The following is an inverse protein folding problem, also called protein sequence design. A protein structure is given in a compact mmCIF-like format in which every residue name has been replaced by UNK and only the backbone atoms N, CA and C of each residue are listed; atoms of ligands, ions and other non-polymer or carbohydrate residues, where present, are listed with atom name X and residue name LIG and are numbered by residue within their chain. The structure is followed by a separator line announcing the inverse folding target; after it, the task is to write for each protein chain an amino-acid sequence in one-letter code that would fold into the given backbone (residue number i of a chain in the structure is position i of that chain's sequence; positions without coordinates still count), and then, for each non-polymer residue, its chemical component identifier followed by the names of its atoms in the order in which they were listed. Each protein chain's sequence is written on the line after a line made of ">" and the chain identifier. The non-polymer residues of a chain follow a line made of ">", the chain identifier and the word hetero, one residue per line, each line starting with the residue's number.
data_IF_089662904827
#
_entry.id   IF_089662904827
#
_cell.length_a   1.000
_cell.length_b   1.000
_cell.length_c   1.000
_cell.angle_alpha   90.00
_cell.angle_beta   90.00
_cell.angle_gamma   90.00
#
_symmetry.space_group_name_H-M   'P 1'
#
loop_
_entity.id
_entity.type
_entity.pdbx_description
1 polymer ?
#
# COMPACT_ATOMS: atom_id res chain seq x y z
N UNK A 1 39.03 -23.54 14.83
CA UNK A 1 39.37 -22.70 13.71
C UNK A 1 38.30 -21.95 13.82
N UNK A 2 38.45 -20.34 12.93
CA UNK A 2 37.78 -19.07 12.68
C UNK A 2 37.03 -19.45 11.39
N UNK A 3 36.05 -19.45 10.96
CA UNK A 3 35.47 -19.03 9.81
C UNK A 3 34.65 -17.94 10.05
N UNK A 4 34.96 -16.61 9.82
CA UNK A 4 34.54 -15.03 9.88
C UNK A 4 33.29 -15.70 8.65
N UNK A 5 31.98 -15.36 9.74
CA UNK A 5 30.75 -15.36 8.92
C UNK A 5 30.91 -14.17 8.18
N UNK A 6 31.07 -13.50 7.29
CA UNK A 6 31.29 -12.50 5.61
C UNK A 6 29.55 -11.98 6.17
N UNK A 7 29.59 -10.78 6.86
CA UNK A 7 28.80 -9.24 6.22
C UNK A 7 28.64 -9.84 5.16
N UNK A 8 27.20 -9.91 4.33
CA UNK A 8 26.40 -9.66 3.63
C UNK A 8 25.72 -8.70 3.80
N UNK A 9 26.36 -7.12 3.89
CA UNK A 9 25.97 -5.96 3.29
C UNK A 9 24.96 -6.53 2.11
N UNK A 10 24.24 -6.60 1.96
CA UNK A 10 22.53 -6.71 1.08
C UNK A 10 22.63 -5.41 0.62
N UNK A 11 23.87 -4.85 -0.20
CA UNK A 11 23.47 -3.63 -1.06
C UNK A 11 22.05 -4.05 -1.92
N UNK A 12 21.45 -3.29 -1.77
CA UNK A 12 20.35 -4.16 -2.76
C UNK A 12 19.49 -2.95 -2.54
N UNK A 13 19.45 -2.02 -4.46
CA UNK A 13 18.98 -1.04 -5.15
C UNK A 13 17.48 -2.56 -5.51
N UNK A 14 16.98 -3.05 -4.22
CA UNK A 14 15.88 -4.18 -4.95
C UNK A 14 14.33 -2.56 -4.49
N UNK A 15 14.03 -2.76 -5.89
CA UNK A 15 12.49 -1.76 -5.38
C UNK A 15 11.28 -3.08 -4.90
N UNK A 16 11.86 -3.48 -3.74
CA UNK A 16 10.65 -3.83 -2.46
C UNK A 16 9.96 -2.98 -2.47
N UNK A 17 8.32 -3.55 -3.01
CA UNK A 17 7.03 -2.52 -2.51
C UNK A 17 7.28 -2.44 -1.09
N UNK A 18 7.01 -1.01 -1.24
CA UNK A 18 6.67 -0.22 0.26
C UNK A 18 5.46 -1.05 1.30
N UNK A 19 6.30 -1.18 2.82
CA UNK A 19 5.85 -2.00 3.59
C UNK A 19 4.53 -1.60 3.88
N UNK A 20 4.11 -0.11 3.96
CA UNK A 20 2.78 0.34 4.24
C UNK A 20 3.14 2.25 3.79
N UNK A 21 1.65 2.76 3.70
CA UNK A 21 1.46 4.01 2.75
C UNK A 21 2.52 4.83 3.56
N UNK A 22 2.97 4.89 4.45
CA UNK A 22 4.04 6.28 5.04
C UNK A 22 5.29 5.87 4.70
N UNK A 23 5.65 4.51 4.70
CA UNK A 23 7.18 4.43 3.91
C UNK A 23 6.71 4.92 2.34
N UNK A 24 5.64 4.65 1.24
CA UNK A 24 5.30 5.20 0.19
C UNK A 24 5.13 6.44 0.17
N UNK A 25 5.13 7.21 1.18
CA UNK A 25 5.38 8.74 1.14
C UNK A 25 6.76 9.12 1.40
N UNK A 26 7.51 8.50 2.23
CA UNK A 26 8.94 8.92 1.94
C UNK A 26 10.08 9.11 1.24
N UNK A 27 9.29 7.77 0.20
CA UNK A 27 9.98 7.36 -0.47
C UNK A 27 10.32 8.84 -1.96
N UNK A 28 11.44 9.27 -2.36
CA UNK A 28 12.18 9.81 -3.02
C UNK A 28 12.30 9.52 -4.32
N UNK A 29 12.39 8.31 -4.58
CA UNK A 29 12.47 7.39 -5.56
C UNK A 29 11.20 7.42 -6.72
N UNK A 30 10.10 7.59 -6.30
CA UNK A 30 9.00 7.46 -6.59
C UNK A 30 8.27 8.95 -6.73
N UNK A 31 8.30 9.01 -8.09
CA UNK A 31 7.16 10.34 -8.37
C UNK A 31 5.33 10.09 -8.26
N UNK A 32 5.21 11.89 -7.45
CA UNK A 32 3.13 11.58 -6.79
C UNK A 32 2.28 10.95 -7.67
N UNK A 33 2.69 10.32 -8.89
CA UNK A 33 1.43 9.78 -9.67
C UNK A 33 1.36 8.30 -9.76
N UNK A 34 2.94 7.87 -9.13
CA UNK A 34 3.72 6.34 -9.67
C UNK A 34 2.95 6.16 -7.77
N UNK A 35 2.65 6.91 -7.04
CA UNK A 35 2.69 6.62 -5.42
C UNK A 35 1.08 6.52 -5.38
N UNK A 36 0.24 7.39 -5.97
CA UNK A 36 -1.18 7.55 -5.96
C UNK A 36 -1.65 6.29 -6.96
N UNK A 37 -1.51 6.05 -7.85
CA UNK A 37 -1.60 4.63 -8.31
C UNK A 37 -1.46 3.33 -7.67
N UNK A 38 -0.64 3.10 -6.49
CA UNK A 38 -0.10 2.14 -5.94
C UNK A 38 -0.91 2.10 -4.68
N UNK A 39 -1.49 3.51 -4.25
CA UNK A 39 -2.31 3.59 -3.24
C UNK A 39 -4.31 3.16 -3.63
N UNK A 40 -3.95 3.53 -5.15
CA UNK A 40 -5.28 3.06 -5.21
C UNK A 40 -5.24 1.53 -5.59
N UNK A 41 -4.36 0.99 -5.94
CA UNK A 41 -4.28 -0.25 -5.76
C UNK A 41 -4.99 -0.99 -4.64
N UNK A 42 -3.74 -0.62 -4.04
CA UNK A 42 -4.31 -1.00 -2.10
C UNK A 42 -5.72 -0.29 -1.32
N UNK A 43 -6.17 0.38 -2.19
CA UNK A 43 -7.43 0.61 -1.70
C UNK A 43 -8.29 -0.43 -1.73
N UNK A 44 -8.04 -0.51 -3.27
CA UNK A 44 -8.73 -1.97 -4.09
C UNK A 44 -8.65 -3.19 -3.33
N UNK A 45 -7.53 -3.52 -3.03
CA UNK A 45 -6.89 -4.90 -2.35
C UNK A 45 -7.79 -5.04 -1.22
N UNK A 46 -7.47 -3.91 -0.12
CA UNK A 46 -8.23 -3.65 1.27
C UNK A 46 -9.50 -3.66 0.72
N UNK A 47 -10.59 -3.21 0.58
CA UNK A 47 -11.56 -3.40 0.05
C UNK A 47 -12.21 -4.56 -0.33
N UNK A 48 -11.14 -5.49 -1.27
CA UNK A 48 -11.91 -6.92 -1.64
C UNK A 48 -11.67 -7.91 0.10
N UNK A 49 -10.83 -7.88 0.11
CA UNK A 49 -10.35 -8.14 1.77
C UNK A 49 -10.97 -7.97 2.31
N UNK A 50 -11.92 -6.51 2.86
CA UNK A 50 -12.77 -6.49 3.73
C UNK A 50 -14.41 -6.89 3.43
N UNK A 51 -14.36 -7.26 1.96
CA UNK A 51 -15.31 -8.37 1.42
C UNK A 51 -15.16 -9.66 1.83
N UNK A 52 -14.50 -10.51 0.90
CA UNK A 52 -13.76 -11.69 1.83
C UNK A 52 -13.91 -12.08 3.26
N UNK A 53 -13.64 -11.34 4.03
CA UNK A 53 -14.04 -11.31 5.50
C UNK A 53 -15.41 -11.36 5.99
N UNK A 54 -16.00 -10.45 5.36
CA UNK A 54 -17.26 -10.71 5.15
C UNK A 54 -18.00 -11.73 5.12
N UNK A 55 -17.58 -12.30 4.17
CA UNK A 55 -18.12 -14.10 3.43
C UNK A 55 -17.62 -15.29 3.72
N UNK A 56 -16.73 -14.89 5.10
CA UNK A 56 -15.96 -15.67 5.34
C UNK A 56 -15.10 -16.82 5.06
N UNK A 57 -14.07 -15.92 3.97
CA UNK A 57 -13.45 -17.06 3.20
C UNK A 57 -12.06 -16.32 3.72
N UNK A 58 -11.25 -17.70 4.03
CA UNK A 58 -9.59 -17.17 4.10
C UNK A 58 -9.05 -15.87 3.66
N UNK A 59 -8.94 -14.62 4.73
CA UNK A 59 -8.34 -13.50 3.88
C UNK A 59 -7.33 -14.07 3.71
N UNK A 60 -6.95 -13.94 2.52
CA UNK A 60 -5.04 -13.69 1.57
C UNK A 60 -4.47 -12.70 2.37
N UNK A 61 -3.45 -13.15 2.95
CA UNK A 61 -2.12 -12.13 3.65
C UNK A 61 -2.82 -10.25 3.54
N UNK A 62 -3.64 -10.37 4.54
CA UNK A 62 -4.03 -9.02 4.32
C UNK A 62 -2.88 -8.23 4.95
N UNK A 63 -2.48 -6.94 3.67
CA UNK A 63 -1.39 -5.75 4.10
C UNK A 63 -1.42 -5.39 5.61
N UNK A 64 -0.63 -4.70 6.47
CA UNK A 64 -0.05 -4.79 7.54
C UNK A 64 -0.79 -3.43 8.01
N UNK A 65 -1.71 -2.90 7.25
CA UNK A 65 -1.92 -1.44 7.10
C UNK A 65 -3.39 -1.59 6.70
N UNK A 66 -4.02 -0.78 7.33
CA UNK A 66 -5.69 -0.42 7.12
C UNK A 66 -5.91 0.80 6.09
N UNK A 67 -7.21 0.92 5.96
CA UNK A 67 -7.60 1.20 4.59
C UNK A 67 -7.50 3.01 5.03
N UNK A 68 -7.86 3.10 6.41
CA UNK A 68 -7.77 4.58 6.69
C UNK A 68 -6.29 5.22 6.44
N UNK A 69 -5.07 4.28 6.35
CA UNK A 69 -3.83 4.71 5.96
C UNK A 69 -3.39 5.26 4.78
N UNK A 70 -4.25 4.22 4.05
CA UNK A 70 -3.96 4.35 2.37
C UNK A 70 -4.64 6.24 2.07
N UNK A 71 -5.86 6.02 2.62
CA UNK A 71 -6.74 6.99 2.64
C UNK A 71 -6.40 8.42 3.18
N UNK A 72 -5.56 8.40 3.67
CA UNK A 72 -4.77 9.50 4.39
C UNK A 72 -3.58 9.95 4.24
N UNK A 73 -2.57 8.84 3.13
CA UNK A 73 -1.67 8.87 2.09
C UNK A 73 -2.11 9.75 1.06
N UNK A 74 -3.14 9.38 0.63
CA UNK A 74 -4.18 9.64 -0.52
C UNK A 74 -4.40 10.89 -0.48
N UNK A 75 -4.63 11.73 0.72
CA UNK A 75 -4.58 12.90 1.20
C UNK A 75 -3.31 13.81 1.12
N UNK A 76 -2.66 13.61 2.10
CA UNK A 76 -1.04 13.82 1.90
C UNK A 76 -0.68 14.26 0.93
N UNK A 77 -0.77 13.22 -0.79
CA UNK A 77 0.05 13.58 -1.65
C UNK A 77 -1.77 14.47 -2.95
N UNK A 78 -2.14 15.00 -1.94
CA UNK A 78 -3.66 16.04 -2.64
C UNK A 78 -4.49 14.80 -3.75
N UNK A 79 -4.67 13.98 -3.57
CA UNK A 79 -5.52 12.60 -4.22
C UNK A 79 -6.69 12.15 -3.74
N UNK A 80 -7.73 12.40 -4.23
CA UNK A 80 -8.92 11.60 -3.82
C UNK A 80 -9.14 10.00 -4.00
N UNK A 81 -9.64 9.44 -2.88
CA UNK A 81 -9.68 7.86 -3.33
C UNK A 81 -10.65 7.37 -4.40
N UNK A 82 -10.72 6.39 -5.50
CA UNK A 82 -11.56 6.14 -6.46
C UNK A 82 -12.95 5.72 -6.42
N UNK A 83 -13.13 5.50 -5.11
CA UNK A 83 -14.04 4.71 -4.38
C UNK A 83 -14.77 6.19 -3.91
N UNK A 84 -14.73 7.48 -3.55
CA UNK A 84 -14.93 8.74 -3.31
C UNK A 84 -16.17 8.91 -4.24
N UNK A 85 -15.95 9.02 -5.72
CA UNK A 85 -16.79 9.31 -6.69
C UNK A 85 -17.72 8.67 -6.78
N UNK A 86 -17.90 7.33 -6.13
CA UNK A 86 -19.25 6.44 -6.27
C UNK A 86 -20.80 7.26 -5.49
N UNK A 87 -20.73 8.71 -5.22
CA UNK A 87 -21.77 9.45 -4.50
C UNK A 87 -22.98 9.38 -5.93
N UNK A 88 -23.33 8.66 -5.91
CA UNK A 88 -24.72 8.17 -7.02
C UNK A 88 -25.54 9.51 -6.90
N UNK A 89 -25.41 10.71 -7.51
CA UNK A 89 -26.21 11.42 -8.18
C UNK A 89 -26.98 10.54 -9.09
N UNK A 90 -27.99 9.89 -8.36
CA UNK A 90 -29.32 9.64 -8.71
C UNK A 90 -30.34 10.73 -8.77
N UNK A 91 -30.19 11.36 -10.18
CA UNK A 91 -30.79 12.59 -11.09
C UNK A 91 -31.78 11.91 -11.52
#
# INVERSE_FOLDING_TARGET
>A
MRLDSTSVTRSGSATEAPPDPRALLARNDMGRDEKVELLHQWEFDLREAMVAEEENMPASESPNFGLAEVLDALRALGATSRFHDVSTKHG
#
